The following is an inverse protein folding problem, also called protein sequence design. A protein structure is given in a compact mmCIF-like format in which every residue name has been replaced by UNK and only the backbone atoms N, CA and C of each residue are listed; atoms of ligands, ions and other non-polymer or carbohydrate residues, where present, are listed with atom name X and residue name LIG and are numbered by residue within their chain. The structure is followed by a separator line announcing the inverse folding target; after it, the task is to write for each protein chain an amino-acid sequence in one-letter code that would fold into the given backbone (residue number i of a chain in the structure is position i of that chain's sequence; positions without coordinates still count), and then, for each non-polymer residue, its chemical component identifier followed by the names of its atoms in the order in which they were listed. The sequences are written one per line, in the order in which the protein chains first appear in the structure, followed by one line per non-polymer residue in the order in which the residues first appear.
data_IF_749393866142
#
_entry.id   IF_749393866142
#
_cell.length_a   1.000
_cell.length_b   1.000
_cell.length_c   1.000
_cell.angle_alpha   90.00
_cell.angle_beta   90.00
_cell.angle_gamma   90.00
#
_symmetry.space_group_name_H-M   'P 1'
#
loop_
_entity.id
_entity.type
_entity.pdbx_description
1 polymer ?
#
# COMPACT_ATOMS: atom_id res chain seq x y z
N UNK A 1 10.95 -18.27 5.67
CA UNK A 1 10.82 -16.81 4.45
C UNK A 1 10.29 -15.96 5.40
N UNK A 2 11.23 -14.78 5.83
CA UNK A 2 10.75 -13.34 6.46
C UNK A 2 9.30 -13.20 6.24
N UNK A 3 8.51 -12.36 6.72
CA UNK A 3 7.51 -11.52 6.40
C UNK A 3 7.74 -10.23 5.95
N UNK A 4 8.94 -9.95 6.66
CA UNK A 4 9.38 -8.76 5.84
C UNK A 4 10.21 -8.88 5.10
N UNK A 5 10.57 -7.72 3.80
CA UNK A 5 12.06 -7.89 3.02
C UNK A 5 12.86 -6.54 3.68
N UNK A 6 14.10 -7.06 4.20
CA UNK A 6 15.31 -5.54 4.36
C UNK A 6 15.75 -4.91 3.25
N UNK A 7 15.82 -3.65 3.14
CA UNK A 7 16.66 -2.75 2.24
C UNK A 7 17.47 -1.91 2.77
N UNK A 8 18.56 -0.87 2.14
CA UNK A 8 18.70 0.00 2.41
C UNK A 8 18.56 1.04 0.79
N UNK A 9 18.35 2.38 1.38
CA UNK A 9 18.21 3.36 0.70
C UNK A 9 19.75 3.83 -0.07
N UNK A 10 19.65 4.07 -1.22
CA UNK A 10 21.08 4.81 -1.90
C UNK A 10 21.41 5.99 -0.49
N UNK A 11 20.55 6.73 0.56
CA UNK A 11 21.29 7.62 1.28
C UNK A 11 21.77 6.97 2.40
N UNK A 12 21.45 5.64 2.61
CA UNK A 12 22.26 4.31 3.37
C UNK A 12 21.25 4.03 4.63
N UNK A 13 19.78 4.64 4.38
CA UNK A 13 18.73 4.56 5.41
C UNK A 13 18.60 3.30 5.47
N UNK A 14 18.19 2.42 6.50
CA UNK A 14 17.85 0.83 6.43
C UNK A 14 16.71 1.13 6.72
N UNK A 15 15.36 0.40 5.91
CA UNK A 15 13.64 0.07 5.59
C UNK A 15 13.43 -1.06 5.41
N UNK A 16 12.07 -1.40 5.65
CA UNK A 16 11.50 -2.57 5.38
C UNK A 16 10.32 -2.62 4.36
N UNK A 17 10.06 -3.63 3.25
CA UNK A 17 8.74 -3.93 2.93
C UNK A 17 8.45 -4.99 3.42
N UNK A 18 6.55 -5.39 3.30
CA UNK A 18 5.70 -6.41 3.58
C UNK A 18 6.38 -7.05 2.39
N UNK A 19 6.36 -8.52 2.37
CA UNK A 19 6.31 -10.12 1.76
C UNK A 19 4.95 -11.07 2.57
N UNK A 20 4.15 -10.81 2.19
CA UNK A 20 3.13 -11.52 3.23
C UNK A 20 1.51 -11.04 2.58
N UNK A 21 0.79 -11.86 2.52
CA UNK A 21 -1.30 -11.33 2.64
C UNK A 21 -1.51 -10.40 3.65
N UNK A 22 -1.80 -9.05 2.64
CA UNK A 22 -1.89 -8.11 3.79
C UNK A 22 -1.46 -6.86 3.76
N UNK A 23 -0.02 -7.18 3.05
CA UNK A 23 0.85 -6.07 2.81
C UNK A 23 1.76 -6.11 4.07
N UNK A 24 1.88 -4.08 4.24
CA UNK A 24 2.03 -3.37 5.13
C UNK A 24 1.13 -3.58 6.09
N UNK A 25 -0.10 -3.76 6.05
CA UNK A 25 -0.62 -3.43 7.66
C UNK A 25 -0.80 -4.85 8.47
N UNK A 26 0.01 -5.43 7.79
CA UNK A 26 0.89 -6.99 8.90
C UNK A 26 1.78 -6.68 9.80
N UNK A 27 2.46 -5.80 8.96
CA UNK A 27 3.84 -5.65 9.91
C UNK A 27 3.67 -3.99 10.34
N UNK A 28 2.96 -3.24 9.88
CA UNK A 28 3.24 -1.55 10.57
C UNK A 28 3.18 -1.48 11.97
N UNK A 29 2.89 -0.24 12.48
CA UNK A 29 2.41 -0.03 13.75
C UNK A 29 1.05 0.12 14.08
N UNK A 30 0.28 -0.36 13.12
CA UNK A 30 -1.14 -0.11 13.12
C UNK A 30 -1.91 1.20 13.67
N UNK A 31 -1.47 2.44 13.93
CA UNK A 31 -2.38 3.66 13.46
C UNK A 31 -2.86 3.80 12.07
N UNK A 32 -4.47 4.01 12.63
CA UNK A 32 -5.70 4.78 11.79
C UNK A 32 -5.42 6.00 11.93
N UNK A 33 -5.81 6.67 10.56
CA UNK A 33 -6.68 7.75 9.79
C UNK A 33 -7.42 8.08 8.61
N UNK A 34 -7.51 8.51 8.12
CA UNK A 34 -8.42 9.52 7.28
C UNK A 34 -7.53 10.35 6.03
N UNK A 35 -7.34 10.95 5.51
CA UNK A 35 -6.42 11.41 4.32
C UNK A 35 -7.06 13.25 4.98
N UNK A 36 -6.64 14.30 4.86
CA UNK A 36 -6.73 15.58 5.01
C UNK A 36 -8.06 15.44 3.31
N UNK A 37 -9.35 16.73 3.70
CA UNK A 37 -10.04 16.85 2.88
C UNK A 37 -9.27 17.46 1.30
N UNK A 38 -8.14 18.25 1.46
CA UNK A 38 -7.37 18.95 0.78
C UNK A 38 -7.06 17.97 -0.09
N UNK A 39 -6.29 16.55 0.26
CA UNK A 39 -5.84 15.98 -0.35
C UNK A 39 -6.57 14.96 -1.14
N UNK A 40 -7.88 14.69 -0.50
CA UNK A 40 -8.88 14.03 -1.33
C UNK A 40 -9.49 15.13 -2.35
N UNK A 41 -9.52 16.41 -2.15
CA UNK A 41 -9.62 17.01 -3.47
C UNK A 41 -8.39 17.61 -4.59
N UNK A 42 -7.11 17.10 -4.12
CA UNK A 42 -6.35 17.54 -5.05
C UNK A 42 -5.82 16.20 -6.04
N UNK A 43 -6.55 15.15 -4.96
CA UNK A 43 -6.52 13.52 -6.20
C UNK A 43 -7.17 14.00 -7.04
N UNK A 44 -8.37 14.58 -6.87
CA UNK A 44 -9.17 14.54 -7.86
C UNK A 44 -10.72 13.44 -7.52
N UNK A 45 -10.83 13.00 -6.25
CA UNK A 45 -11.66 12.09 -5.82
C UNK A 45 -12.95 12.53 -5.68
N UNK A 46 -14.23 11.87 -5.96
CA UNK A 46 -15.21 12.03 -5.21
C UNK A 46 -15.46 11.91 -3.72
N UNK A 47 -15.55 13.00 -3.08
CA UNK A 47 -15.93 12.94 -1.50
C UNK A 47 -16.55 11.95 -1.08
N UNK A 48 -17.88 11.67 -1.33
CA UNK A 48 -18.64 10.82 -0.85
C UNK A 48 -18.47 9.49 -1.57
N UNK A 49 -17.44 9.14 -2.38
CA UNK A 49 -17.21 7.80 -2.70
C UNK A 49 -16.07 7.41 -2.21
N UNK A 50 -15.27 8.27 -1.56
CA UNK A 50 -14.17 8.07 -0.35
C UNK A 50 -14.62 7.77 0.69
N UNK A 51 -15.62 8.54 1.59
CA UNK A 51 -16.05 8.59 2.78
C UNK A 51 -16.79 7.14 2.38
N UNK A 52 -17.58 6.68 1.69
CA UNK A 52 -18.10 5.31 2.11
C UNK A 52 -17.01 3.77 1.90
N UNK A 53 -16.07 4.47 1.13
CA UNK A 53 -14.76 3.65 0.79
C UNK A 53 -13.97 3.96 2.77
N UNK A 54 -14.25 4.76 3.14
CA UNK A 54 -13.68 4.73 4.60
C UNK A 54 -14.58 3.83 5.69
N UNK A 55 -15.47 4.40 5.55
CA UNK A 55 -16.26 3.20 6.10
C UNK A 55 -16.58 1.44 6.31
N UNK A 56 -16.51 1.31 4.84
CA UNK A 56 -16.67 -0.18 4.17
C UNK A 56 -15.10 -0.71 4.95
N UNK A 57 -13.90 -0.03 5.18
CA UNK A 57 -12.81 -0.45 5.85
C UNK A 57 -12.86 -0.56 7.18
N UNK A 58 -13.44 0.49 8.09
CA UNK A 58 -13.25 0.80 9.05
C UNK A 58 -13.96 -0.20 9.64
N UNK A 59 -15.66 -0.67 9.02
CA UNK A 59 -16.18 -1.93 10.01
C UNK A 59 -15.41 -3.25 10.12
N UNK A 60 -14.31 -3.23 9.57
CA UNK A 60 -13.73 -4.73 9.40
C UNK A 60 -12.80 -4.21 9.95
N UNK A 61 -11.56 -3.48 10.36
CA UNK A 61 -9.87 -3.23 10.68
C UNK A 61 -9.80 -2.29 11.07
N UNK A 62 -10.92 -0.71 11.46
CA UNK A 62 -10.03 0.00 12.58
C UNK A 62 -11.05 -0.05 13.96
N UNK A 63 -10.22 0.31 15.08
CA UNK A 63 -11.02 0.46 15.87
C UNK A 63 -10.70 1.57 16.70
N UNK A 64 -11.42 2.23 17.76
CA UNK A 64 -10.72 3.01 19.33
C UNK A 64 -9.65 2.13 19.94
N UNK A 65 -8.87 3.14 19.67
CA UNK A 65 -7.78 2.40 21.21
C UNK A 65 -8.10 2.67 22.54
N UNK A 66 -7.83 1.15 23.20
CA UNK A 66 -7.74 1.61 24.51
C UNK A 66 -6.48 2.76 24.71
N UNK A 67 -6.78 3.78 25.45
CA UNK A 67 -5.65 4.91 25.78
C UNK A 67 -5.16 4.42 27.51
N UNK A 68 -3.50 3.93 27.03
CA UNK A 68 -2.79 3.52 28.44
C UNK A 68 -1.97 4.84 28.68
N UNK A 69 -1.06 4.80 30.20
CA UNK A 69 -0.35 5.69 30.63
C UNK A 69 0.48 6.12 30.20
N UNK A 70 1.17 5.64 29.22
CA UNK A 70 1.72 6.29 28.30
C UNK A 70 1.18 7.66 26.85
N UNK A 71 0.21 6.66 26.66
CA UNK A 71 0.00 7.68 25.54
C UNK A 71 -1.37 8.94 25.97
N UNK A 72 -2.02 8.71 27.62
CA UNK A 72 -1.99 10.02 28.15
C UNK A 72 -1.44 10.45 28.78
N UNK A 73 -0.12 10.68 28.85
CA UNK A 73 0.82 10.96 29.59
C UNK A 73 1.38 12.50 28.10
N UNK A 74 1.64 11.06 26.79
CA UNK A 74 1.97 12.26 25.58
C UNK A 74 0.90 12.93 25.30
N UNK A 75 -0.38 12.57 24.95
CA UNK A 75 -1.26 13.72 25.22
C UNK A 75 -1.11 14.53 25.75
N UNK A 76 -1.01 14.83 27.12
CA UNK A 76 -1.03 15.85 28.55
C UNK A 76 0.16 16.48 27.98
N UNK A 77 1.71 16.66 27.50
CA UNK A 77 2.61 16.64 27.08
C UNK A 77 2.38 17.53 25.81
N UNK A 78 1.55 16.96 24.83
CA UNK A 78 1.40 17.50 23.92
C UNK A 78 0.49 19.22 23.97
N UNK A 79 -0.67 19.09 24.80
CA UNK A 79 -1.27 19.93 25.12
C UNK A 79 -0.30 21.33 26.13
N UNK A 80 0.32 20.35 26.93
CA UNK A 80 1.18 21.66 27.51
C UNK A 80 2.26 22.40 26.55
N UNK A 81 2.66 21.62 25.07
CA UNK A 81 3.26 21.95 24.59
C UNK A 81 3.10 22.98 23.68
N UNK A 82 1.54 23.61 23.83
CA UNK A 82 0.99 24.20 22.51
C UNK A 82 -0.21 23.69 21.84
N UNK A 83 -0.10 22.04 21.29
CA UNK A 83 -0.49 21.71 19.92
C UNK A 83 -1.84 21.28 20.39
N UNK A 84 -2.88 22.51 20.62
CA UNK A 84 -3.86 22.36 20.51
C UNK A 84 -4.91 22.68 19.33
N UNK A 85 -6.34 22.28 19.34
CA UNK A 85 -7.16 21.99 20.22
C UNK A 85 -6.69 20.28 20.77
N UNK A 86 -7.74 20.06 21.47
CA UNK A 86 -7.41 18.43 21.49
C UNK A 86 -9.02 17.94 21.17
N UNK A 87 -8.78 17.44 20.00
CA UNK A 87 -10.05 16.59 19.50
C UNK A 87 -10.79 15.36 19.36
N UNK A 88 -10.66 15.08 21.10
CA UNK A 88 -10.88 13.65 21.39
C UNK A 88 -10.58 12.37 20.52
N UNK A 89 -11.64 11.32 20.28
CA UNK A 89 -10.88 10.48 19.39
C UNK A 89 -11.72 10.56 18.07
N UNK A 90 -10.87 10.44 16.90
CA UNK A 90 -10.96 10.62 15.43
C UNK A 90 -10.23 10.08 14.47
N UNK A 91 -11.12 9.60 13.61
CA UNK A 91 -10.45 9.05 12.33
C UNK A 91 -9.64 10.51 11.64
N UNK A 92 -10.37 11.53 11.55
CA UNK A 92 -9.98 12.20 10.34
C UNK A 92 -8.42 13.43 10.78
N UNK A 93 -7.68 13.40 9.92
CA UNK A 93 -6.65 13.97 9.66
C UNK A 93 -6.77 15.74 9.76
N UNK A 94 -6.75 16.31 10.99
CA UNK A 94 -6.76 17.86 11.47
C UNK A 94 -6.09 18.25 12.54
N UNK A 95 -5.93 19.72 12.39
CA UNK A 95 -4.37 20.14 13.14
C UNK A 95 -4.97 19.43 14.71
N UNK A 96 -3.90 19.73 15.66
CA UNK A 96 -4.16 19.67 16.93
C UNK A 96 -3.81 18.56 17.57
N UNK A 97 -4.34 18.02 18.62
CA UNK A 97 -3.66 16.90 19.37
C UNK A 97 -5.24 15.89 19.04
N UNK A 98 -5.07 14.55 19.02
CA UNK A 98 -5.95 13.62 18.51
C UNK A 98 -5.74 12.20 19.23
N UNK A 99 -7.10 11.50 19.82
CA UNK A 99 -6.60 9.96 19.72
C UNK A 99 -7.11 9.18 18.25
N UNK A 100 -6.22 8.95 17.33
CA UNK A 100 -6.59 7.96 16.09
C UNK A 100 -6.93 6.54 16.33
N UNK A 101 -7.20 6.08 14.94
CA UNK A 101 -7.74 4.78 15.28
C UNK A 101 -6.37 3.88 15.54
N UNK A 102 -6.80 2.61 15.34
CA UNK A 102 -5.66 1.38 15.76
C UNK A 102 -6.83 0.27 14.73
N UNK A 103 -5.65 -0.94 14.22
CA UNK A 103 -6.21 -2.06 13.22
C UNK A 103 -5.76 -2.82 14.37
N UNK A 104 -5.83 -2.60 15.63
CA UNK A 104 -5.53 -3.75 16.59
C UNK A 104 -6.76 -3.73 17.91
N UNK A 105 -7.63 -5.02 17.99
CA UNK A 105 -8.96 -4.53 18.70
C UNK A 105 -8.55 -4.80 20.17
N UNK A 106 -9.91 -4.31 21.55
CA UNK A 106 -9.63 -4.52 22.47
C UNK A 106 -8.98 -5.49 23.10
N UNK A 107 -9.22 -6.77 22.32
CA UNK A 107 -8.30 -8.12 23.18
C UNK A 107 -6.70 -7.76 22.10
N UNK A 108 -6.50 -6.85 21.84
CA UNK A 108 -5.09 -6.75 21.41
C UNK A 108 -4.79 -7.78 19.85
N UNK A 109 -5.45 -8.01 19.12
CA UNK A 109 -5.38 -8.88 17.78
C UNK A 109 -5.17 -7.86 16.70
N UNK A 110 -4.33 -8.15 16.10
CA UNK A 110 -4.09 -7.33 14.62
C UNK A 110 -5.55 -7.26 13.98
N UNK A 111 -5.90 -6.73 13.16
CA UNK A 111 -7.10 -6.88 11.55
C UNK A 111 -6.42 -6.28 10.71
N UNK A 112 -5.87 -6.66 9.67
CA UNK A 112 -5.08 -6.42 8.30
C UNK A 112 -6.19 -6.29 7.06
N UNK A 113 -5.51 -5.93 6.27
CA UNK A 113 -6.04 -5.31 4.59
C UNK A 113 -6.38 -7.16 4.08
N UNK A 114 -6.13 -8.06 4.40
CA UNK A 114 -6.50 -9.71 4.19
C UNK A 114 -7.52 -10.09 4.89
N UNK A 115 -7.86 -9.42 5.84
CA UNK A 115 -9.49 -9.44 6.58
C UNK A 115 -10.68 -8.71 5.72
N UNK A 116 -10.10 -7.95 4.71
CA UNK A 116 -11.43 -7.29 4.15
C UNK A 116 -11.82 -8.56 2.77
N UNK A 117 -10.72 -9.83 2.63
CA UNK A 117 -10.68 -10.42 1.64
C UNK A 117 -12.51 -11.55 2.37
N UNK A 118 -12.84 -11.31 3.06
CA UNK A 118 -13.85 -11.69 4.11
C UNK A 118 -15.26 -11.29 3.52
N UNK A 119 -15.37 -10.14 2.78
CA UNK A 119 -16.27 -9.81 2.20
C UNK A 119 -16.07 -10.01 0.83
N UNK A 120 -15.20 -10.54 0.46
CA UNK A 120 -15.38 -11.90 -1.14
C UNK A 120 -16.31 -12.51 -1.31
N UNK A 121 -16.76 -12.70 -2.14
CA UNK A 121 -17.63 -14.14 -2.48
C UNK A 121 -16.90 -14.62 -3.20
N UNK A 122 -16.33 -15.79 -2.28
CA UNK A 122 -15.54 -17.19 -2.37
C UNK A 122 -15.54 -17.90 -3.70
N UNK A 123 -16.86 -17.70 -4.19
CA UNK A 123 -16.87 -18.51 -5.41
C UNK A 123 -16.25 -17.48 -6.88
N UNK A 124 -15.91 -16.13 -6.81
CA UNK A 124 -15.23 -15.40 -7.51
C UNK A 124 -13.88 -14.93 -7.26
N UNK A 125 -13.55 -15.32 -6.20
CA UNK A 125 -12.34 -14.86 -6.22
C UNK A 125 -11.42 -15.93 -5.87
N UNK A 126 -9.95 -16.01 -6.46
CA UNK A 126 -8.82 -16.84 -6.30
C UNK A 126 -7.47 -16.09 -5.57
N UNK A 127 -6.88 -16.63 -4.54
CA UNK A 127 -5.88 -15.86 -3.95
C UNK A 127 -4.44 -16.97 -4.03
N UNK A 128 -3.61 -16.44 -4.63
CA UNK A 128 -2.79 -17.98 -4.99
C UNK A 128 -1.09 -17.05 -4.42
N UNK A 129 -1.15 -17.77 -3.36
CA UNK A 129 0.71 -17.53 -1.94
C UNK A 129 1.56 -17.82 -2.42
N UNK A 130 2.62 -17.15 -2.66
CA UNK A 130 3.76 -17.50 -2.80
C UNK A 130 3.96 -17.73 -4.33
N UNK A 131 3.23 -16.44 -4.71
CA UNK A 131 3.19 -16.43 -6.36
C UNK A 131 3.86 -15.31 -6.79
N UNK A 132 5.31 -15.07 -6.98
CA UNK A 132 6.20 -13.98 -7.78
C UNK A 132 6.10 -13.43 -9.00
N UNK A 133 4.74 -12.30 -9.12
CA UNK A 133 4.77 -12.16 -10.36
C UNK A 133 6.27 -11.60 -11.12
N UNK A 134 6.41 -11.74 -12.83
CA UNK A 134 8.09 -11.43 -13.04
C UNK A 134 7.31 -10.78 -14.08
N UNK A 135 5.89 -10.56 -14.81
CA UNK A 135 5.91 -9.60 -16.17
C UNK A 135 4.24 -9.56 -16.29
N UNK A 136 3.83 -8.14 -16.89
CA UNK A 136 2.87 -8.30 -17.34
C UNK A 136 2.47 -7.98 -18.90
N UNK A 137 1.86 -9.00 -19.25
CA UNK A 137 1.73 -9.21 -20.95
C UNK A 137 0.84 -8.23 -21.72
N UNK A 138 1.61 -7.25 -22.93
CA UNK A 138 0.96 -6.57 -23.32
C UNK A 138 0.49 -7.02 -24.55
N UNK A 139 -0.12 -6.82 -25.52
CA UNK A 139 -0.58 -6.21 -26.94
C UNK A 139 -1.46 -5.55 -27.37
N UNK A 140 -0.83 -5.15 -28.86
CA UNK A 140 -0.60 -3.70 -29.50
C UNK A 140 -1.63 -4.11 -30.78
N UNK A 141 -2.28 -5.06 -30.94
CA UNK A 141 -2.95 -5.18 -31.42
C UNK A 141 -3.82 -5.14 -31.96
N UNK A 142 -4.31 -4.37 -32.89
CA UNK A 142 -5.94 -3.73 -33.47
C UNK A 142 -6.05 -2.31 -32.42
N UNK A 143 -5.03 -1.77 -31.91
CA UNK A 143 -5.07 -0.58 -31.06
C UNK A 143 -3.31 0.39 -30.55
N UNK A 144 -3.33 1.15 -31.08
CA UNK A 144 -1.62 1.83 -30.83
C UNK A 144 -1.39 2.32 -29.69
N UNK A 145 -2.28 1.70 -28.55
CA UNK A 145 -1.81 2.07 -27.01
C UNK A 145 -2.29 0.49 -26.85
N UNK A 146 -1.12 0.24 -25.77
CA UNK A 146 -0.48 -1.47 -25.62
C UNK A 146 -2.39 -1.53 -24.36
N UNK A 147 -2.58 -3.08 -24.26
CA UNK A 147 -3.22 -3.24 -23.63
C UNK A 147 -2.76 -4.44 -22.99
N UNK A 148 -2.95 -4.53 -21.45
CA UNK A 148 -2.63 -5.62 -20.73
C UNK A 148 -3.53 -6.57 -21.30
N UNK A 149 -3.31 -8.01 -21.04
CA UNK A 149 -4.16 -9.11 -21.04
C UNK A 149 -3.54 -10.79 -20.49
N UNK A 150 -2.90 -10.27 -19.57
CA UNK A 150 -2.29 -11.33 -18.57
C UNK A 150 -1.04 -10.90 -17.73
N UNK A 151 -0.63 -11.63 -16.41
CA UNK A 151 0.80 -11.91 -16.16
C UNK A 151 1.40 -13.43 -16.30
N UNK A 152 2.82 -12.95 -15.79
CA UNK A 152 3.45 -14.27 -15.80
C UNK A 152 3.85 -14.50 -14.32
N UNK A 153 3.87 -15.05 -13.81
CA UNK A 153 4.30 -15.20 -12.58
C UNK A 153 5.01 -17.09 -12.23
N UNK A 154 5.92 -17.03 -10.80
CA UNK A 154 6.43 -17.93 -10.72
C UNK A 154 6.17 -18.73 -9.38
N UNK A 155 5.76 -19.55 -9.33
CA UNK A 155 5.33 -20.07 -7.84
C UNK A 155 6.67 -20.92 -6.86
N UNK A 156 6.34 -21.64 -5.94
CA UNK A 156 7.00 -21.86 -4.62
C UNK A 156 7.96 -23.28 -5.16
N UNK A 157 7.82 -23.69 -6.18
CA UNK A 157 8.83 -24.29 -7.30
C UNK A 157 9.90 -24.22 -7.92
N UNK A 158 9.44 -22.64 -8.33
CA UNK A 158 10.22 -22.25 -9.19
C UNK A 158 9.36 -21.77 -10.36
N UNK A 159 8.16 -22.51 -10.50
CA UNK A 159 7.26 -23.32 -11.65
C UNK A 159 6.81 -22.04 -12.37
N UNK A 160 7.06 -21.59 -13.73
CA UNK A 160 6.41 -20.51 -14.18
C UNK A 160 4.77 -20.79 -14.92
N UNK A 161 4.15 -19.71 -14.49
CA UNK A 161 2.67 -19.63 -14.91
C UNK A 161 2.09 -18.54 -15.67
N UNK A 162 1.05 -18.89 -16.23
CA UNK A 162 0.25 -17.49 -17.11
C UNK A 162 -0.99 -17.71 -16.28
N UNK A 163 -1.39 -16.23 -15.87
CA UNK A 163 -2.70 -15.61 -16.18
C UNK A 163 -3.47 -15.09 -16.82
N UNK A 164 -4.40 -15.23 -17.47
CA UNK A 164 -4.94 -14.30 -18.66
C UNK A 164 -6.33 -14.18 -18.53
N UNK A 165 -6.73 -12.66 -19.21
CA UNK A 165 -8.09 -12.22 -18.66
C UNK A 165 -8.89 -13.41 -19.65
N UNK A 166 -10.06 -13.50 -19.31
CA UNK A 166 -11.28 -14.27 -20.16
C UNK A 166 -11.19 -13.65 -21.62
N UNK A 167 -11.10 -13.56 -22.80
CA UNK A 167 -11.46 -13.21 -23.68
C UNK A 167 -12.61 -12.42 -24.17
N UNK A 168 -13.50 -13.40 -23.47
CA UNK A 168 -14.84 -12.86 -23.57
C UNK A 168 -15.74 -11.75 -23.31
N UNK A 169 -14.66 -11.09 -22.05
CA UNK A 169 -15.22 -9.49 -22.06
C UNK A 169 -14.33 -8.55 -21.81
N UNK A 170 -14.31 -7.83 -22.35
CA UNK A 170 -13.56 -6.65 -23.16
C UNK A 170 -12.98 -5.93 -22.08
N UNK A 171 -14.26 -5.44 -20.61
CA UNK A 171 -14.10 -5.25 -19.57
C UNK A 171 -13.46 -5.39 -18.93
N UNK A 172 -12.31 -6.70 -18.83
CA UNK A 172 -11.17 -7.58 -17.80
C UNK A 172 -10.07 -6.58 -17.85
N UNK A 173 -9.61 -6.32 -16.83
CA UNK A 173 -8.33 -5.49 -16.35
C UNK A 173 -7.62 -6.44 -15.73
N UNK A 174 -6.44 -6.25 -15.67
CA UNK A 174 -4.94 -6.27 -15.14
C UNK A 174 -4.94 -5.25 -13.79
N UNK A 175 -4.77 -5.34 -12.65
CA UNK A 175 -4.63 -3.85 -11.76
C UNK A 175 -3.17 -4.45 -10.90
N UNK A 176 -2.57 -3.41 -10.75
CA UNK A 176 -1.13 -3.60 -10.03
C UNK A 176 -1.44 -2.76 -8.46
N UNK A 177 -1.33 -3.79 -7.89
CA UNK A 177 -1.07 -2.94 -6.50
C UNK A 177 0.01 -3.65 -5.13
N UNK A 178 1.02 -3.68 -6.38
CA UNK A 178 2.39 -4.22 -5.62
C UNK A 178 3.18 -2.88 -5.09
N UNK A 179 2.98 -2.10 -4.71
CA UNK A 179 3.53 -0.83 -3.44
C UNK A 179 4.60 -0.38 -4.56
N UNK A 180 4.51 1.16 -3.33
CA UNK A 180 5.58 1.89 -4.12
C UNK A 180 7.08 1.67 -4.48
N UNK A 181 7.72 0.27 -4.19
CA UNK A 181 8.48 0.14 -4.66
C UNK A 181 8.65 -1.31 -5.62
N UNK A 182 7.71 -1.54 -5.74
CA UNK A 182 7.74 -3.08 -6.74
C UNK A 182 6.49 -2.85 -7.84
N UNK A 183 5.43 -1.95 -7.56
CA UNK A 183 4.71 -1.52 -9.39
C UNK A 183 5.66 -0.78 -10.08
N UNK A 184 6.61 0.35 -9.80
CA UNK A 184 7.46 0.76 -10.97
C UNK A 184 8.49 -0.41 -11.58
N UNK A 185 9.01 -1.23 -10.38
CA UNK A 185 9.76 -2.01 -10.89
C UNK A 185 8.60 -2.97 -11.69
N UNK A 186 7.81 -3.73 -11.55
CA UNK A 186 7.05 -4.76 -12.31
C UNK A 186 6.37 -4.04 -13.83
N UNK A 187 6.62 -2.15 -13.91
CA UNK A 187 5.98 -1.74 -14.87
C UNK A 187 7.28 -1.83 -15.97
N UNK A 188 8.51 -1.79 -15.49
CA UNK A 188 10.04 -1.62 -16.38
C UNK A 188 10.42 -2.85 -16.78
N UNK A 189 9.87 -4.12 -15.49
CA UNK A 189 9.88 -5.00 -16.02
C UNK A 189 9.76 -6.13 -17.29
N UNK A 190 7.99 -5.19 -17.43
CA UNK A 190 7.10 -5.36 -18.38
C UNK A 190 7.41 -4.56 -19.74
N UNK A 191 8.29 -3.76 -19.86
CA UNK A 191 8.54 -3.04 -21.28
C UNK A 191 7.97 -1.32 -21.01
N UNK A 192 7.42 -1.10 -19.75
CA UNK A 192 6.93 -0.24 -19.27
C UNK A 192 7.48 1.01 -18.43
N UNK A 193 7.95 1.66 -19.08
CA UNK A 193 9.21 3.09 -18.46
C UNK A 193 10.40 3.73 -19.29
N UNK A 194 11.26 4.36 -18.61
CA UNK A 194 11.99 4.95 -19.51
C UNK A 194 12.40 4.02 -20.56
N UNK A 195 12.46 4.89 -21.88
CA UNK A 195 12.62 3.37 -22.95
C UNK A 195 14.65 3.37 -23.09
N UNK A 196 15.48 4.68 -22.54
CA UNK A 196 16.83 4.51 -22.74
C UNK A 196 17.18 3.49 -21.33
N UNK A 197 16.59 3.94 -20.12
CA UNK A 197 16.73 2.64 -19.11
C UNK A 197 16.35 1.44 -19.31
N UNK A 198 15.12 1.39 -20.01
CA UNK A 198 14.61 -0.40 -20.20
C UNK A 198 15.77 -0.78 -21.32
N UNK A 199 16.25 0.24 -22.43
CA UNK A 199 17.00 -0.64 -23.26
C UNK A 199 18.76 -0.69 -22.84
N UNK A 200 19.05 -0.16 -21.94
CA UNK A 200 20.30 -0.15 -21.20
C UNK A 200 20.36 -1.36 -20.15
N UNK A 201 19.32 -1.77 -19.75
CA UNK A 201 18.90 -3.00 -19.29
C UNK A 201 18.36 -4.17 -19.86
N UNK A 202 18.49 -4.06 -21.31
CA UNK A 202 18.10 -5.00 -21.93
C UNK A 202 16.55 -5.73 -22.21
N UNK A 203 15.86 -4.75 -21.71
CA UNK A 203 14.24 -4.93 -21.37
C UNK A 203 13.91 -4.78 -22.80
N UNK A 204 13.16 -5.97 -23.17
CA UNK A 204 12.68 -5.85 -24.67
C UNK A 204 11.78 -6.85 -24.88
N UNK A 205 10.76 -6.33 -25.93
CA UNK A 205 10.41 -5.13 -26.39
C UNK A 205 10.31 -3.89 -25.54
N UNK A 206 10.45 -2.72 -26.14
CA UNK A 206 9.97 -1.69 -25.07
C UNK A 206 8.46 -0.94 -25.50
N UNK A 207 7.86 -1.71 -24.57
CA UNK A 207 6.04 -1.44 -24.66
C UNK A 207 5.52 -0.28 -24.75
N UNK A 208 6.05 0.54 -23.72
CA UNK A 208 5.38 2.02 -24.07
C UNK A 208 6.87 2.89 -23.31
N UNK A 209 7.00 3.93 -23.41
CA UNK A 209 7.92 5.08 -23.38
C UNK A 209 7.27 5.71 -22.57
N UNK A 210 7.70 5.19 -21.32
CA UNK A 210 6.80 6.35 -19.94
C UNK A 210 8.00 6.96 -19.25
N UNK A 211 8.75 8.14 -19.38
CA UNK A 211 9.65 8.27 -17.93
C UNK A 211 9.20 8.53 -16.83
N UNK A 212 8.27 8.89 -16.39
CA UNK A 212 7.91 9.28 -14.98
C UNK A 212 7.94 7.96 -14.51
N UNK A 213 7.63 6.45 -14.81
CA UNK A 213 7.56 5.51 -14.06
C UNK A 213 8.43 5.24 -13.70
N UNK A 214 9.11 4.69 -11.94
CA UNK A 214 9.97 4.86 -11.37
C UNK A 214 10.45 6.36 -10.74
N UNK A 215 9.90 7.27 -11.02
CA UNK A 215 10.56 8.84 -10.62
C UNK A 215 9.45 9.19 -9.52
N UNK A 216 9.96 10.47 -8.91
CA UNK A 216 9.19 11.00 -7.86
C UNK A 216 9.14 10.22 -6.27
N UNK A 217 10.10 9.27 -6.39
CA UNK A 217 9.73 8.40 -4.83
C UNK A 217 9.89 9.25 -4.15
N UNK A 218 8.48 9.16 -3.04
CA UNK A 218 9.16 10.01 -1.27
C UNK A 218 9.12 9.21 -0.45
N UNK A 219 10.02 9.88 0.41
CA UNK A 219 10.28 8.75 2.16
C UNK A 219 10.16 9.74 2.81
N UNK A 220 9.23 9.52 4.08
CA UNK A 220 8.98 11.17 5.03
C UNK A 220 9.97 10.82 6.28
N UNK A 221 10.83 11.66 6.49
CA UNK A 221 12.07 11.35 7.28
C UNK A 221 11.67 10.97 9.07
N UNK A 222 11.67 10.14 9.68
CA UNK A 222 11.66 10.01 11.15
C UNK A 222 13.08 10.46 12.04
N UNK A 223 13.01 11.58 12.62
CA UNK A 223 13.63 12.03 13.83
C UNK A 223 13.66 11.97 15.17
N UNK A 224 13.86 10.07 15.90
CA UNK A 224 13.24 10.10 17.52
C UNK A 224 14.37 10.89 18.32
N UNK A 225 13.47 11.33 19.12
CA UNK A 225 14.40 11.28 20.44
C UNK A 225 13.99 10.56 21.77
N UNK A 226 14.77 9.46 22.08
CA UNK A 226 14.63 8.13 23.05
C UNK A 226 14.66 8.89 24.08
N UNK A 227 13.99 8.91 24.94
CA UNK A 227 13.86 9.49 26.77
C UNK A 227 13.47 8.04 27.52
N UNK A 228 14.68 8.09 28.24
CA UNK A 228 14.84 6.55 28.99
C UNK A 228 13.21 6.68 29.99
N UNK A 229 12.73 5.72 30.78
CA UNK A 229 11.51 5.73 31.21
C UNK A 229 12.59 6.03 32.64
N UNK A 230 12.38 6.76 33.95
CA UNK A 230 12.65 6.43 35.52
C UNK A 230 12.17 5.41 35.97
N UNK A 231 13.20 4.30 36.36
CA UNK A 231 12.85 3.21 37.00
C UNK A 231 11.45 3.25 37.63
#
# INVERSE_FOLDING_TARGET
NSWSQLFISEDGVFNARARVLGGGTVLNAGFYSRAEDDYVAEAGWERDEVEVAYEWVEKKVAFEPQVKGWQTAFRDGLLEAGVIPYNGFTYEHIEGTKIGGTIFDGDGRRHTAANLLEYANPNTIVVYLHASVHKILFTTKGNPKPKAYGVIFQDANGVFHTAELAAQNAMNEVILSAGAIASPQLLMLSGVGPAAHLAAHGVNPVILDHPMVGQGMGDNPMNPVLIPSPE
#
